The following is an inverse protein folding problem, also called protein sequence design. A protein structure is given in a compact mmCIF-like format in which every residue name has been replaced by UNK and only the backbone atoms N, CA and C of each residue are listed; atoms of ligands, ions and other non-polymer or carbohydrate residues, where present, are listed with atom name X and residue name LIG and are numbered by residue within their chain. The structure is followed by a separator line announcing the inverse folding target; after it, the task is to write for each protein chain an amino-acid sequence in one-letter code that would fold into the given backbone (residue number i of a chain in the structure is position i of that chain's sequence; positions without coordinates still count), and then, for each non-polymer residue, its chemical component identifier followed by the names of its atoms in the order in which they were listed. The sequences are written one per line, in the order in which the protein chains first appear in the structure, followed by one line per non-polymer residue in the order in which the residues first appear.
data_IF_891929383295
#
_entry.id   IF_891929383295
#
_cell.length_a   1.000
_cell.length_b   1.000
_cell.length_c   1.000
_cell.angle_alpha   90.00
_cell.angle_beta   90.00
_cell.angle_gamma   90.00
#
_symmetry.space_group_name_H-M   'P 1'
#
loop_
_entity.id
_entity.type
_entity.pdbx_description
1 polymer ?
#
# COMPACT_ATOMS: atom_id res chain seq x y z
N UNK A 1 14.54 9.36 13.33
CA UNK A 1 13.23 8.66 13.56
C UNK A 1 13.35 7.70 12.15
N UNK A 2 14.05 6.51 11.85
CA UNK A 2 13.90 5.77 10.74
C UNK A 2 12.58 5.47 10.44
N UNK A 3 12.20 5.76 8.82
CA UNK A 3 11.06 5.80 8.23
C UNK A 3 11.17 4.81 6.96
N UNK A 4 9.87 4.41 6.44
CA UNK A 4 10.05 2.58 5.67
C UNK A 4 9.68 2.99 4.34
N UNK A 5 9.48 2.52 3.61
CA UNK A 5 8.93 2.15 2.22
C UNK A 5 8.18 1.15 2.32
N UNK A 6 6.99 1.08 2.24
CA UNK A 6 5.99 0.27 2.27
C UNK A 6 5.02 -0.29 1.25
N UNK A 7 5.07 -1.58 0.90
CA UNK A 7 4.10 -1.58 0.05
C UNK A 7 2.48 -2.27 0.57
N UNK A 8 1.67 -2.28 -0.07
CA UNK A 8 0.11 -2.63 0.77
C UNK A 8 -0.27 -3.73 -0.49
N UNK A 9 -0.77 -4.89 -0.62
CA UNK A 9 -0.55 -6.00 -1.68
C UNK A 9 -2.36 -6.10 -1.16
N UNK A 10 -3.48 -5.79 -1.92
CA UNK A 10 -4.84 -5.90 -1.30
C UNK A 10 -5.54 -4.63 -0.78
N UNK A 11 -4.45 -3.45 -1.46
CA UNK A 11 -4.95 -2.21 -1.03
C UNK A 11 -6.46 -1.41 -1.01
N UNK A 12 -7.17 -2.04 -2.02
CA UNK A 12 -8.59 -2.24 -2.66
C UNK A 12 -9.77 -2.44 -1.65
N UNK A 13 -8.94 -3.86 -1.34
CA UNK A 13 -9.82 -4.77 -0.13
C UNK A 13 -10.08 -4.27 1.33
N UNK A 14 -11.33 -4.76 2.18
CA UNK A 14 -11.71 -4.53 3.48
C UNK A 14 -10.22 -4.39 4.34
N UNK A 15 -9.14 -5.58 4.49
CA UNK A 15 -8.32 -5.57 5.21
C UNK A 15 -7.37 -4.59 4.66
N UNK A 16 -6.87 -3.88 3.74
CA UNK A 16 -6.13 -2.91 3.42
C UNK A 16 -6.45 -1.73 3.68
N UNK A 17 -8.19 -0.79 3.35
CA UNK A 17 -8.53 -0.13 3.86
C UNK A 17 -7.97 0.10 5.91
N UNK A 18 -8.16 -1.17 6.74
CA UNK A 18 -8.23 -1.17 7.62
C UNK A 18 -6.87 -0.66 8.11
N UNK A 19 -6.16 -1.44 7.12
CA UNK A 19 -4.52 -1.75 7.83
C UNK A 19 -3.80 -0.17 7.40
N UNK A 20 -4.18 0.81 6.41
CA UNK A 20 -4.32 1.81 6.41
C UNK A 20 -4.66 3.09 7.34
N UNK A 21 -6.04 2.57 8.35
CA UNK A 21 -6.36 3.41 9.35
C UNK A 21 -5.37 3.12 10.28
N UNK A 22 -5.35 1.73 10.84
CA UNK A 22 -4.02 1.13 12.04
C UNK A 22 -2.75 2.22 11.96
N UNK A 23 -2.61 1.81 10.53
CA UNK A 23 -1.00 2.65 10.16
C UNK A 23 -0.89 4.32 10.54
N UNK A 24 -2.19 5.31 10.68
CA UNK A 24 -2.53 6.30 10.85
C UNK A 24 -2.43 6.24 12.26
N UNK A 25 -3.20 5.94 12.60
CA UNK A 25 -3.52 5.88 13.91
C UNK A 25 -2.27 5.34 15.05
N UNK A 26 -1.54 4.72 14.57
CA UNK A 26 -0.05 4.65 15.31
C UNK A 26 0.75 5.30 14.78
N UNK A 27 0.67 6.49 13.84
CA UNK A 27 1.44 7.56 13.40
C UNK A 27 2.57 6.63 13.13
N UNK A 28 2.48 5.41 12.43
CA UNK A 28 3.85 4.41 11.64
C UNK A 28 4.10 5.18 10.52
N UNK A 29 5.87 4.99 11.20
CA UNK A 29 6.65 6.09 9.72
C UNK A 29 7.01 6.10 8.51
N UNK A 30 6.08 6.28 7.76
CA UNK A 30 5.96 5.61 6.33
C UNK A 30 6.60 6.69 5.73
N UNK A 31 7.64 6.00 4.59
CA UNK A 31 8.53 7.63 4.24
C UNK A 31 7.80 7.43 2.66
N UNK A 32 7.44 6.37 1.88
CA UNK A 32 6.87 6.23 0.64
C UNK A 32 6.36 4.89 0.95
N UNK A 33 4.41 4.84 -0.20
CA UNK A 33 3.79 4.01 -0.07
C UNK A 33 3.85 3.87 -1.96
N UNK A 34 3.39 2.39 -1.64
CA UNK A 34 3.25 1.20 -2.85
C UNK A 34 2.01 0.53 -2.71
N UNK A 35 0.73 1.29 -2.89
CA UNK A 35 -0.74 0.71 -3.09
C UNK A 35 -0.45 -0.23 -4.24
N UNK A 36 -0.94 -1.97 -3.82
CA UNK A 36 -1.08 -2.56 -4.78
C UNK A 36 -2.37 -3.48 -4.77
N UNK A 37 -3.40 -3.57 -5.94
CA UNK A 37 -4.23 -4.76 -5.98
C UNK A 37 -4.30 -4.75 -7.42
N UNK A 38 -5.08 -5.95 -8.05
CA UNK A 38 -5.31 -6.69 -8.95
C UNK A 38 -5.80 -5.71 -10.04
N UNK A 39 -5.85 -5.96 -11.50
CA UNK A 39 -6.16 -4.82 -12.37
C UNK A 39 -7.51 -4.02 -12.68
N UNK A 40 -8.51 -5.03 -11.80
CA UNK A 40 -9.96 -4.18 -11.70
C UNK A 40 -9.94 -3.21 -10.90
N UNK A 41 -8.78 -3.16 -9.69
CA UNK A 41 -8.52 -1.99 -8.54
C UNK A 41 -7.54 -0.84 -9.29
N UNK A 42 -6.93 -1.22 -10.38
CA UNK A 42 -5.48 -0.74 -10.48
C UNK A 42 -6.15 1.23 -11.08
N UNK A 43 -5.54 2.17 -10.85
CA UNK A 43 -6.18 3.36 -11.12
C UNK A 43 -7.45 3.86 -10.16
N UNK A 44 -7.70 3.67 -9.70
CA UNK A 44 -8.67 3.57 -8.04
C UNK A 44 -7.46 4.65 -6.89
N UNK A 45 -7.88 5.42 -6.66
CA UNK A 45 -7.48 6.27 -5.39
C UNK A 45 -7.86 6.10 -3.78
N UNK A 46 -6.67 6.10 -3.37
CA UNK A 46 -6.90 6.33 -2.00
C UNK A 46 -5.80 7.30 -1.13
N UNK A 47 -6.86 7.60 0.25
CA UNK A 47 -6.39 8.56 0.66
C UNK A 47 -5.48 7.82 2.16
N UNK A 48 -3.88 8.00 2.18
CA UNK A 48 -3.75 7.69 3.73
C UNK A 48 -2.44 8.88 4.06
N UNK A 49 -2.63 9.36 4.96
CA UNK A 49 -2.12 10.29 6.25
C UNK A 49 -2.07 11.90 5.30
N UNK A 50 -3.45 11.68 4.46
CA UNK A 50 -3.50 13.27 4.20
C UNK A 50 -3.04 13.40 2.98
N UNK A 51 -3.13 12.15 2.08
CA UNK A 51 -2.23 12.52 0.71
C UNK A 51 -3.04 10.97 -0.07
N UNK A 52 -3.24 11.44 -1.45
CA UNK A 52 -3.97 10.42 -2.31
C UNK A 52 -2.77 9.80 -3.14
N UNK A 53 -3.00 8.30 -3.46
CA UNK A 53 -2.06 7.48 -3.85
C UNK A 53 -2.99 6.77 -4.67
N UNK A 54 -2.01 6.62 -5.88
CA UNK A 54 -3.11 5.54 -7.23
C UNK A 54 -2.47 4.45 -6.90
N UNK A 55 -3.46 3.37 -6.63
CA UNK A 55 -3.06 2.07 -6.67
C UNK A 55 -2.88 1.36 -8.32
N UNK A 56 -1.56 0.64 -8.12
CA UNK A 56 -0.68 -0.17 -9.17
C UNK A 56 -1.34 -1.25 -9.01
N UNK A 57 -1.10 -2.04 -10.48
CA UNK A 57 -1.64 -3.28 -10.30
C UNK A 57 -0.53 -3.81 -9.95
N UNK A 58 -1.10 -5.54 -8.80
CA UNK A 58 0.07 -6.17 -8.70
C UNK A 58 0.55 -6.97 -9.71
N UNK A 59 1.73 -6.91 -10.34
CA UNK A 59 2.39 -7.45 -11.39
C UNK A 59 3.88 -8.19 -10.71
N UNK A 60 4.54 -9.08 -11.15
CA UNK A 60 5.87 -10.31 -10.79
C UNK A 60 7.04 -8.88 -10.53
N UNK A 61 7.07 -7.80 -11.58
CA UNK A 61 8.38 -6.71 -11.24
C UNK A 61 7.79 -5.45 -10.95
N UNK A 62 6.72 -5.45 -10.25
CA UNK A 62 6.35 -4.02 -9.35
C UNK A 62 7.30 -3.78 -8.29
N UNK A 63 7.70 -4.96 -7.78
CA UNK A 63 8.79 -4.54 -6.30
C UNK A 63 10.11 -4.46 -6.85
N UNK A 64 10.48 -4.41 -8.45
CA UNK A 64 12.08 -4.10 -8.50
C UNK A 64 12.90 -2.96 -9.07
N UNK A 65 13.28 -2.31 -8.01
CA UNK A 65 13.83 -0.89 -8.10
C UNK A 65 13.30 -0.22 -7.17
N UNK A 66 12.11 -0.83 -5.91
CA UNK A 66 11.31 0.05 -5.53
C UNK A 66 11.79 0.60 -4.31
N UNK A 67 12.77 -0.16 -3.79
CA UNK A 67 13.29 -0.18 -2.18
C UNK A 67 12.56 -0.28 -1.01
N UNK A 68 11.42 -1.34 -1.76
CA UNK A 68 10.60 -1.67 0.05
C UNK A 68 11.23 -2.59 0.68
N UNK A 69 10.74 -1.95 2.07
CA UNK A 69 11.29 -2.69 3.31
C UNK A 69 10.49 -3.35 3.88
N UNK A 70 9.02 -2.88 3.68
CA UNK A 70 7.78 -4.06 4.67
C UNK A 70 6.82 -4.00 3.21
N UNK A 71 6.47 -5.26 2.97
CA UNK A 71 4.98 -5.58 2.10
C UNK A 71 4.01 -6.05 3.13
N UNK A 72 3.22 -5.43 3.11
CA UNK A 72 1.61 -6.59 3.19
C UNK A 72 1.02 -6.66 2.92
N UNK A 73 0.92 -8.12 3.00
CA UNK A 73 -0.21 -8.84 1.90
C UNK A 73 -1.78 -9.40 2.47
N UNK A 74 -2.73 -8.66 2.21
CA UNK A 74 -4.00 -8.59 2.60
C UNK A 74 -4.66 -9.02 1.34
N UNK A 75 -4.39 -9.85 0.38
CA UNK A 75 -4.43 -10.65 -1.03
C UNK A 75 -5.13 -11.61 -1.13
N UNK A 76 -6.42 -12.00 -0.92
CA UNK A 76 -7.01 -13.21 -0.92
C UNK A 76 -8.08 -13.86 -1.74
N UNK A 77 -8.45 -14.17 -2.45
CA UNK A 77 -9.92 -14.78 -3.50
C UNK A 77 -9.81 -15.04 -4.51
#
# INVERSE_FOLDING_TARGET
MKRYNIAVVGASGAVGEELFRVLEEQNFPVANLLPLASANSAGNIIEFAGQEYKIEELTEDVFIDRGIDIAFFSAGG
#
